data_IF_752037647953
#
_entry.id   IF_752037647953
#
_cell.length_a   1.000
_cell.length_b   1.000
_cell.length_c   1.000
_cell.angle_alpha   90.00
_cell.angle_beta   90.00
_cell.angle_gamma   90.00
#
_symmetry.space_group_name_H-M   'P 1'
#
loop_
_entity.id
_entity.type
_entity.pdbx_description
1 polymer ?
#
# COMPACT_ATOMS: atom_id res chain seq x y z
N UNK A 1 2.54 -23.95 -0.17
CA UNK A 1 0.97 -22.96 -0.15
C UNK A 1 0.62 -22.79 -1.62
N UNK A 2 -0.33 -22.35 -2.10
CA UNK A 2 -0.87 -22.24 -3.30
C UNK A 2 -0.89 -20.77 -3.10
N UNK A 3 -0.75 -19.90 -3.81
CA UNK A 3 -0.93 -18.49 -3.59
C UNK A 3 -1.89 -18.14 -4.74
N UNK A 4 -3.11 -17.45 -4.11
CA UNK A 4 -4.31 -16.68 -4.62
C UNK A 4 -4.17 -15.78 -5.53
N UNK A 5 -3.24 -14.84 -5.13
CA UNK A 5 -2.98 -13.57 -5.97
C UNK A 5 -1.51 -13.20 -5.96
N UNK A 6 -0.97 -12.19 -6.42
CA UNK A 6 0.15 -12.01 -5.90
C UNK A 6 -0.29 -10.00 -5.59
N UNK A 7 0.49 -9.43 -4.60
CA UNK A 7 0.05 -8.24 -4.15
C UNK A 7 1.27 -7.26 -4.85
N UNK A 8 1.03 -6.24 -4.89
CA UNK A 8 2.22 -5.07 -5.06
C UNK A 8 2.26 -4.05 -4.67
N UNK A 9 3.53 -3.70 -4.75
CA UNK A 9 3.54 -1.56 -4.08
C UNK A 9 4.43 -0.75 -4.87
N UNK A 10 3.87 -0.30 -5.83
CA UNK A 10 5.11 0.25 -6.93
C UNK A 10 5.14 2.08 -6.14
N UNK A 11 6.48 2.43 -7.22
CA UNK A 11 6.29 3.81 -6.87
C UNK A 11 5.88 4.25 -8.30
N UNK A 12 4.93 5.21 -7.64
CA UNK A 12 4.26 6.08 -8.54
C UNK A 12 5.09 6.92 -9.35
N UNK A 13 6.28 7.46 -8.81
CA UNK A 13 7.10 8.25 -10.13
C UNK A 13 7.88 7.40 -11.02
N UNK A 14 7.83 6.32 -10.68
CA UNK A 14 8.92 5.71 -11.54
C UNK A 14 8.62 4.40 -11.88
N UNK A 15 7.30 4.18 -11.74
CA UNK A 15 6.39 2.88 -12.47
C UNK A 15 7.34 1.60 -12.30
N UNK A 16 7.95 1.77 -11.09
CA UNK A 16 9.05 0.47 -10.69
C UNK A 16 8.51 -0.49 -9.45
N UNK A 17 8.72 -1.68 -9.12
CA UNK A 17 8.08 -2.34 -8.04
C UNK A 17 8.94 -1.60 -6.49
N UNK A 18 8.50 -1.21 -5.53
CA UNK A 18 9.33 -1.22 -4.85
C UNK A 18 10.06 -2.24 -4.25
N UNK A 19 11.04 -2.20 -3.50
CA UNK A 19 12.21 -3.19 -2.46
C UNK A 19 10.77 -3.64 -1.30
N UNK A 20 10.69 -4.76 -1.66
CA UNK A 20 10.03 -5.77 -0.42
C UNK A 20 8.40 -5.10 -0.47
N UNK A 21 8.45 -5.10 -1.72
CA UNK A 21 6.61 -4.17 -2.40
C UNK A 21 5.86 -5.58 -3.11
N UNK A 22 6.63 -6.56 -3.21
CA UNK A 22 5.57 -8.04 -3.78
C UNK A 22 5.86 -9.14 -2.93
N UNK A 23 5.00 -9.91 -3.26
CA UNK A 23 4.40 -11.03 -2.73
C UNK A 23 3.14 -11.84 -2.96
N UNK A 24 2.98 -13.15 -2.25
CA UNK A 24 1.96 -14.03 -2.70
C UNK A 24 1.24 -13.83 -1.68
N UNK A 25 -0.39 -13.47 -2.34
CA UNK A 25 -1.64 -13.60 -1.50
C UNK A 25 -2.52 -15.01 -1.07
N UNK A 26 -2.53 -15.32 0.51
CA UNK A 26 -2.69 -16.31 0.85
C UNK A 26 -4.04 -16.40 0.46
N UNK A 27 -5.18 -15.50 0.49
CA UNK A 27 -6.65 -15.14 0.18
C UNK A 27 -6.94 -13.94 -0.70
N UNK A 28 -6.59 -13.62 -1.50
CA UNK A 28 -6.83 -12.05 -1.93
C UNK A 28 -6.26 -11.33 -0.95
N UNK A 29 -6.70 -9.97 -1.43
CA UNK A 29 -6.39 -8.75 -0.75
C UNK A 29 -6.56 -8.24 0.64
N UNK A 30 -6.27 -9.60 1.59
CA UNK A 30 -6.29 -9.14 2.74
C UNK A 30 -5.63 -7.86 3.45
N UNK A 31 -6.06 -7.02 4.14
CA UNK A 31 -5.64 -6.14 5.25
C UNK A 31 -3.72 -6.82 5.78
N UNK A 32 -4.22 -7.66 6.31
CA UNK A 32 -2.61 -8.16 6.77
C UNK A 32 -1.94 -8.33 5.43
N UNK A 33 -1.79 -8.83 4.24
CA UNK A 33 -0.64 -9.29 3.32
C UNK A 33 -1.03 -7.64 2.82
N UNK A 34 -1.57 -6.94 2.55
CA UNK A 34 -1.50 -5.68 1.83
C UNK A 34 -0.79 -4.38 2.67
N UNK A 35 -1.04 -4.73 3.79
CA UNK A 35 -0.18 -3.55 5.18
C UNK A 35 1.43 -4.50 5.02
N UNK A 36 1.73 -5.75 5.19
CA UNK A 36 2.73 -6.02 5.05
C UNK A 36 3.50 -5.25 4.64
N UNK A 37 3.38 -5.75 2.69
CA UNK A 37 3.67 -5.25 1.53
C UNK A 37 4.10 -3.87 1.77
N UNK A 38 2.79 -3.05 1.80
CA UNK A 38 2.88 -1.44 2.19
C UNK A 38 4.16 -1.16 3.04
N UNK A 39 3.95 -1.65 4.48
CA UNK A 39 5.32 -1.15 5.67
C UNK A 39 6.49 -1.88 5.56
N UNK A 40 6.57 -2.76 4.76
CA UNK A 40 7.71 -3.41 4.73
C UNK A 40 8.53 -2.59 3.29
N UNK A 41 7.63 -1.96 2.41
CA UNK A 41 7.73 -1.85 0.93
C UNK A 41 8.57 -0.25 1.47
N UNK A 42 8.07 0.83 2.39
CA UNK A 42 8.40 2.02 2.80
C UNK A 42 9.15 2.03 4.34
N UNK A 43 9.64 0.65 4.72
CA UNK A 43 10.38 0.44 5.88
C UNK A 43 11.97 1.28 5.47
N UNK A 44 12.07 2.25 6.52
CA UNK A 44 13.85 2.88 6.07
C UNK A 44 13.48 3.87 5.20
N UNK A 45 12.38 4.73 4.90
CA UNK A 45 12.40 5.57 3.43
C UNK A 45 12.45 7.06 4.34
N UNK A 46 13.79 7.85 3.95
CA UNK A 46 13.74 9.15 4.39
C UNK A 46 13.10 10.02 3.88
N UNK A 47 11.84 9.86 3.87
CA UNK A 47 10.83 10.95 3.07
C UNK A 47 9.96 11.86 3.91
N UNK A 48 9.67 12.77 3.69
CA UNK A 48 8.80 13.97 4.54
C UNK A 48 6.83 13.82 4.17
N UNK A 49 7.05 13.38 2.54
CA UNK A 49 5.54 13.34 2.25
C UNK A 49 5.91 12.04 1.76
N UNK A 50 4.14 11.43 2.19
CA UNK A 50 3.79 10.11 1.40
C UNK A 50 2.80 10.35 0.71
N UNK A 51 2.33 9.81 -0.41
CA UNK A 51 1.28 9.86 -1.08
C UNK A 51 1.00 8.48 -1.38
N UNK A 52 -0.02 7.93 -1.18
CA UNK A 52 -0.70 6.42 -1.21
C UNK A 52 -1.90 6.34 -1.70
N UNK A 53 -2.11 5.57 -2.75
CA UNK A 53 -2.79 5.46 -3.98
C UNK A 53 -3.19 4.15 -4.02
N UNK A 54 -4.46 3.94 -3.71
CA UNK A 54 -4.97 2.42 -3.57
C UNK A 54 -6.81 2.31 -4.16
N UNK A 55 -7.29 1.30 -4.45
CA UNK A 55 -8.36 0.98 -5.04
C UNK A 55 -9.32 0.90 -4.11
N UNK A 56 -9.54 0.37 -2.57
CA UNK A 56 -10.06 0.61 -1.52
C UNK A 56 -9.59 1.52 -0.82
N UNK A 57 -8.70 2.49 -0.64
CA UNK A 57 -7.78 3.34 0.38
C UNK A 57 -8.49 3.44 1.58
N UNK A 58 -10.24 4.37 1.05
CA UNK A 58 -11.01 4.71 1.76
C UNK A 58 -11.54 4.16 2.92
N UNK A 59 -11.49 2.41 2.59
CA UNK A 59 -11.84 1.38 3.83
C UNK A 59 -10.35 1.23 4.54
N UNK A 60 -9.66 0.60 3.67
CA UNK A 60 -7.95 0.43 4.31
C UNK A 60 -7.36 1.60 5.12
N UNK A 61 -7.20 2.66 5.06
CA UNK A 61 -6.51 3.71 5.78
C UNK A 61 -7.27 3.95 7.05
N UNK A 62 -8.59 3.82 7.11
CA UNK A 62 -9.14 3.96 8.38
C UNK A 62 -9.09 3.45 9.62
N UNK A 63 -8.25 2.63 9.78
CA UNK A 63 -7.63 1.62 10.71
C UNK A 63 -6.42 1.44 10.33
N UNK A 64 -4.89 2.24 9.42
CA UNK A 64 -3.87 1.51 9.04
C UNK A 64 -3.37 1.42 10.34
N UNK A 65 -3.16 2.62 10.63
CA UNK A 65 -2.25 3.30 11.53
C UNK A 65 -2.45 2.53 13.17
N UNK A 66 -3.69 1.78 13.18
CA UNK A 66 -3.96 1.28 14.68
C UNK A 66 -3.45 -0.24 13.89
N UNK A 67 -3.55 -0.49 12.67
CA UNK A 67 -3.28 -2.11 12.65
C UNK A 67 -1.47 -1.93 12.22
N UNK A 68 -1.13 -0.98 12.20
CA UNK A 68 0.39 -0.82 11.97
C UNK A 68 1.02 -1.24 13.32
N UNK A 69 0.22 -0.64 14.19
CA UNK A 69 1.15 -0.74 16.02
C UNK A 69 1.22 -2.77 16.11
N UNK A 70 0.09 -3.60 15.29
CA UNK A 70 0.53 -4.78 15.64
C UNK A 70 1.65 -5.38 15.21
N UNK A 71 2.60 -4.82 14.39
CA UNK A 71 3.42 -5.20 13.63
C UNK A 71 4.84 -4.74 14.62
N UNK A 72 6.15 -5.60 14.46
CA UNK A 72 6.83 -5.28 15.09
C UNK A 72 7.99 -4.09 14.85
N UNK A 73 8.15 -3.03 15.75
CA UNK A 73 8.88 -1.78 15.46
C UNK A 73 9.43 -1.46 14.42
N UNK A 74 10.23 -2.02 13.73
CA UNK A 74 11.15 -2.25 12.92
C UNK A 74 10.00 -2.11 11.67
N UNK A 75 9.27 -2.98 11.54
CA UNK A 75 8.55 -2.65 10.49
C UNK A 75 7.62 -1.60 10.16
N UNK A 76 7.30 -0.22 11.23
CA UNK A 76 6.46 0.37 11.07
C UNK A 76 7.13 1.14 10.52
N UNK A 77 6.12 2.18 10.10
CA UNK A 77 6.62 3.53 9.20
C UNK A 77 7.53 4.24 9.89
N UNK A 78 8.76 5.10 9.44
CA UNK A 78 9.46 6.07 9.80
C UNK A 78 8.86 6.75 10.39
N UNK A 79 8.93 7.35 11.63
CA UNK A 79 8.46 8.90 12.48
C UNK A 79 9.02 10.40 11.87
N UNK A 80 9.25 10.26 10.54
CA UNK A 80 9.76 11.53 10.09
C UNK A 80 8.86 12.08 9.05
N UNK A 81 8.26 11.03 8.26
CA UNK A 81 6.88 11.29 7.55
C UNK A 81 5.83 12.14 8.16
N UNK A 82 5.68 13.94 7.68
CA UNK A 82 5.40 14.67 8.46
C UNK A 82 3.79 14.76 7.33
N UNK A 83 3.71 14.61 5.72
CA UNK A 83 2.93 14.72 5.17
C UNK A 83 1.76 13.03 4.79
N UNK A 84 0.97 13.19 5.05
CA UNK A 84 0.14 11.31 4.28
C UNK A 84 -1.04 12.14 3.58
N UNK A 85 -1.11 11.66 2.29
CA UNK A 85 -2.61 11.76 1.55
C UNK A 85 -2.96 10.77 0.94
N UNK A 86 -4.31 10.09 1.11
CA UNK A 86 -4.70 8.93 0.65
C UNK A 86 -5.48 9.13 -0.40
N UNK A 87 -5.73 8.41 -1.63
CA UNK A 87 -6.23 9.09 -2.91
C UNK A 87 -6.89 7.82 -3.60
N UNK A 88 -7.66 7.65 -4.18
CA UNK A 88 -8.52 6.56 -4.83
C UNK A 88 -8.02 6.82 -6.64
N UNK A 89 -7.74 5.88 -6.83
CA UNK A 89 -7.13 5.75 -8.17
C UNK A 89 -8.92 6.34 -8.89
N UNK A 90 -8.65 7.41 -10.10
CA UNK A 90 -9.45 7.90 -11.15
C UNK A 90 -9.54 6.59 -12.12
N UNK A 91 -9.69 5.12 -11.73
CA UNK A 91 -9.67 4.48 -13.18
C UNK A 91 -10.84 3.92 -13.87
N UNK A 92 -12.09 4.65 -13.37
CA UNK A 92 -13.11 4.34 -13.75
C UNK A 92 -13.85 5.24 -15.07
N UNK A 93 -12.87 6.27 -14.78
CA UNK A 93 -13.61 7.31 -16.48
C UNK A 93 -13.34 6.52 -17.51
N UNK A 94 -12.48 5.71 -18.04
CA UNK A 94 -12.62 5.04 -19.76
C UNK A 94 -13.55 4.19 -19.79
N UNK A 95 -14.49 3.45 -18.27
CA UNK A 95 -15.07 3.33 -18.03
C UNK A 95 -16.74 3.26 -18.67
N UNK A 96 -16.76 4.60 -18.76
CA UNK A 96 -18.14 5.43 -18.85
C UNK A 96 -17.66 6.13 -20.22
N UNK A 97 -17.06 5.90 -21.07
CA UNK A 97 -17.10 6.37 -22.49
C UNK A 97 -17.28 5.28 -23.05
N UNK A 98 -18.48 5.29 -23.67
CA UNK A 98 -19.79 4.33 -24.63
C UNK A 98 -18.95 4.64 -25.67
N UNK A 99 -18.58 3.90 -26.68
CA UNK A 99 -18.29 4.13 -27.90
C UNK A 99 -19.36 4.59 -28.79
#
# INVERSE_FOLDING_TARGET
LAATGIGTIDCARHNFKRPNGVGDLQVSERYINMDFLFFSSIQGLEIITLVVSYDIVCQWHKKLFERMMTFPHETRMAGNIKYISFLVPKFHLPAHIED
#
